data_IF_806860238196
#
_entry.id   IF_806860238196
#
_cell.length_a   1.000
_cell.length_b   1.000
_cell.length_c   1.000
_cell.angle_alpha   90.00
_cell.angle_beta   90.00
_cell.angle_gamma   90.00
#
_symmetry.space_group_name_H-M   'P 1'
#
loop_
_entity.id
_entity.type
_entity.pdbx_description
1 polymer ?
#
# COMPACT_ATOMS: atom_id res chain seq x y z
N UNK A 1 8.27 28.23 -0.29
CA UNK A 1 9.66 27.86 -0.51
C UNK A 1 10.20 27.05 0.38
N UNK A 2 9.98 27.28 1.64
CA UNK A 2 10.52 26.24 3.38
C UNK A 2 10.34 25.07 3.17
N UNK A 3 8.66 24.84 2.79
CA UNK A 3 8.47 22.95 2.10
C UNK A 3 8.89 22.09 1.60
N UNK A 4 9.77 22.61 0.39
CA UNK A 4 10.53 22.31 -0.51
C UNK A 4 11.70 21.67 0.20
N UNK A 5 12.38 22.62 0.22
CA UNK A 5 14.06 22.78 0.79
C UNK A 5 14.05 21.54 2.33
N UNK A 6 12.88 21.32 3.17
CA UNK A 6 12.70 20.21 3.80
C UNK A 6 12.48 19.18 3.57
N UNK A 7 11.76 19.06 2.39
CA UNK A 7 11.60 17.83 1.76
C UNK A 7 12.97 17.11 1.32
N UNK A 8 13.49 18.45 0.64
CA UNK A 8 15.01 17.88 -0.24
C UNK A 8 15.92 17.17 0.72
N UNK A 9 15.68 17.99 2.19
CA UNK A 9 16.96 17.32 3.25
C UNK A 9 16.50 16.12 3.62
N UNK A 10 15.41 15.85 3.87
CA UNK A 10 14.86 14.52 4.26
C UNK A 10 14.85 13.85 3.43
N UNK A 11 14.45 13.53 1.88
CA UNK A 11 15.43 12.90 1.02
C UNK A 11 16.69 12.41 1.06
N UNK A 12 17.70 13.61 1.01
CA UNK A 12 18.95 13.69 1.20
C UNK A 12 19.26 13.31 2.67
N UNK A 13 19.09 12.52 3.96
CA UNK A 13 19.28 12.38 5.03
C UNK A 13 18.84 10.99 4.58
N UNK A 14 17.71 10.75 4.04
CA UNK A 14 17.35 9.12 3.74
C UNK A 14 18.25 8.48 2.59
N UNK A 15 18.64 8.63 1.72
CA UNK A 15 19.15 8.61 0.83
C UNK A 15 20.78 8.14 1.37
N UNK A 16 21.55 9.45 2.19
CA UNK A 16 22.57 9.12 3.03
C UNK A 16 22.71 7.66 4.09
N UNK A 17 21.21 8.04 4.90
CA UNK A 17 21.38 6.77 5.86
C UNK A 17 20.90 5.20 5.04
N UNK A 18 20.39 5.31 4.06
CA UNK A 18 19.58 3.75 3.31
C UNK A 18 21.81 3.65 2.89
N UNK A 19 22.54 4.23 1.93
CA UNK A 19 23.80 3.99 1.79
C UNK A 19 24.79 3.78 2.71
N UNK A 20 24.54 3.94 4.35
CA UNK A 20 24.99 3.70 4.82
C UNK A 20 24.88 2.12 5.63
N UNK A 21 23.62 2.09 5.59
CA UNK A 21 22.88 0.94 5.20
C UNK A 21 23.04 -0.42 4.57
N UNK A 22 23.19 -0.07 3.51
CA UNK A 22 23.81 -0.46 2.43
C UNK A 22 25.32 -1.08 2.58
N UNK A 23 26.53 -0.06 2.71
CA UNK A 23 27.37 -0.28 2.81
C UNK A 23 27.64 -1.26 4.47
N UNK A 24 26.87 -1.35 5.23
CA UNK A 24 26.52 -2.62 6.19
C UNK A 24 25.92 -3.88 6.12
N UNK A 25 25.12 -3.61 5.31
CA UNK A 25 24.21 -5.04 5.36
C UNK A 25 25.05 -5.81 3.45
N UNK A 26 25.51 -5.15 2.75
CA UNK A 26 25.84 -5.31 1.47
C UNK A 26 24.50 -5.78 0.56
N UNK A 27 24.70 -7.31 0.24
CA UNK A 27 23.96 -7.65 -0.45
C UNK A 27 22.51 -8.14 -0.27
N UNK A 28 22.59 -7.88 1.08
CA UNK A 28 21.16 -8.31 2.16
C UNK A 28 20.07 -7.68 2.07
N UNK A 29 20.30 -5.98 1.62
CA UNK A 29 19.68 -5.22 1.64
C UNK A 29 19.07 -5.30 0.98
N UNK A 30 19.08 -5.25 -0.44
CA UNK A 30 18.58 -5.33 -1.71
C UNK A 30 18.29 -6.63 -1.97
N UNK A 31 18.42 -7.71 -1.52
CA UNK A 31 17.50 -8.82 -1.06
C UNK A 31 16.16 -8.46 -0.10
N UNK A 32 16.51 -8.68 0.44
CA UNK A 32 15.59 -7.72 1.47
C UNK A 32 14.34 -7.06 0.89
N UNK A 33 14.54 -6.01 0.61
CA UNK A 33 14.17 -5.21 -0.25
C UNK A 33 12.99 -6.08 -1.38
N UNK A 34 13.93 -6.66 -2.40
CA UNK A 34 12.90 -7.31 -3.19
C UNK A 34 11.87 -8.84 -2.49
N UNK A 35 12.22 -9.20 -1.56
CA UNK A 35 11.40 -10.26 -0.79
C UNK A 35 10.47 -9.39 -0.32
N UNK A 36 11.06 -8.27 0.01
CA UNK A 36 9.87 -7.43 1.16
C UNK A 36 8.47 -6.88 -0.15
N UNK A 37 9.07 -6.63 -1.46
CA UNK A 37 8.33 -5.89 -2.54
C UNK A 37 7.53 -7.05 -3.29
N UNK A 38 8.03 -8.45 -3.47
CA UNK A 38 7.32 -9.64 -3.61
C UNK A 38 6.22 -9.95 -2.82
N UNK A 39 5.74 -10.51 -1.35
CA UNK A 39 5.36 -10.37 -0.25
C UNK A 39 4.23 -9.31 -0.58
N UNK A 40 4.52 -8.26 -0.75
CA UNK A 40 3.20 -7.05 -0.90
C UNK A 40 3.05 -6.83 -2.21
N UNK A 41 3.71 -7.95 -3.52
CA UNK A 41 2.64 -8.12 -4.87
C UNK A 41 2.14 -8.91 -4.62
N UNK A 42 2.23 -10.20 -3.48
CA UNK A 42 1.11 -11.62 -3.36
C UNK A 42 -0.07 -10.82 -2.51
N UNK A 43 0.12 -10.21 -1.44
CA UNK A 43 -0.61 -9.52 -0.97
C UNK A 43 -1.67 -8.79 -1.07
N UNK A 44 -1.17 -7.83 -2.20
CA UNK A 44 -2.19 -7.10 -3.46
C UNK A 44 -2.78 -7.33 -4.22
N UNK A 45 -2.28 -8.71 -4.82
CA UNK A 45 -2.51 -9.42 -5.53
C UNK A 45 -4.10 -10.43 -5.43
N UNK A 46 -3.70 -10.97 -4.01
CA UNK A 46 -4.72 -11.01 -3.29
C UNK A 46 -5.96 -10.27 -2.98
N UNK A 47 -6.21 -9.02 -2.60
CA UNK A 47 -6.84 -8.16 -2.39
C UNK A 47 -7.53 -7.51 -3.85
N UNK A 48 -6.73 -7.42 -4.59
CA UNK A 48 -7.10 -6.90 -6.33
C UNK A 48 -8.04 -7.99 -6.82
N UNK A 49 -7.94 -9.20 -6.70
CA UNK A 49 -8.85 -10.20 -6.82
C UNK A 49 -10.23 -10.35 -6.61
N UNK A 50 -10.62 -9.98 -4.78
CA UNK A 50 -11.36 -9.94 -4.38
C UNK A 50 -12.17 -8.97 -4.81
N UNK A 51 -11.37 -7.19 -5.12
CA UNK A 51 -12.41 -6.25 -5.46
C UNK A 51 -12.62 -6.20 -6.72
N UNK A 52 -12.02 -6.95 -7.64
CA UNK A 52 -12.63 -7.42 -9.11
C UNK A 52 -14.14 -7.88 -8.74
N UNK A 53 -13.68 -9.23 -7.83
CA UNK A 53 -15.24 -9.79 -8.39
C UNK A 53 -16.17 -9.12 -7.62
N UNK A 54 -16.12 -8.18 -6.33
CA UNK A 54 -16.81 -7.15 -5.93
C UNK A 54 -17.38 -6.07 -6.69
N UNK A 55 -16.26 -5.97 -7.47
CA UNK A 55 -16.61 -4.64 -8.48
C UNK A 55 -17.82 -5.41 -9.61
N UNK A 56 -17.22 -6.47 -10.08
CA UNK A 56 -18.20 -7.49 -10.94
C UNK A 56 -19.52 -7.28 -10.40
N UNK A 57 -19.73 -7.83 -9.15
CA UNK A 57 -20.96 -8.08 -8.52
C UNK A 57 -22.07 -6.59 -8.51
N UNK A 58 -21.42 -6.07 -8.17
CA UNK A 58 -21.77 -4.40 -7.65
C UNK A 58 -21.92 -3.83 -8.97
N UNK A 59 -21.39 -4.03 -10.06
CA UNK A 59 -21.79 -3.55 -11.69
C UNK A 59 -21.05 -1.98 -11.47
N UNK A 60 -19.67 -1.88 -10.71
CA UNK A 60 -19.02 -0.74 -10.71
C UNK A 60 -17.79 -0.65 -10.86
N UNK A 61 -17.09 0.27 -11.15
CA UNK A 61 -15.37 0.25 -11.58
C UNK A 61 -14.81 -0.47 -10.28
N UNK A 62 -13.44 -0.58 -10.66
CA UNK A 62 -12.68 -1.64 -9.48
C UNK A 62 -12.32 -0.18 -8.36
N UNK A 63 -12.21 1.25 -8.95
CA UNK A 63 -11.51 2.33 -7.74
C UNK A 63 -12.61 2.74 -7.09
N UNK A 64 -14.19 2.66 -7.64
CA UNK A 64 -15.33 2.82 -7.17
C UNK A 64 -16.07 1.92 -6.14
N UNK A 65 -15.29 0.90 -6.23
CA UNK A 65 -15.28 -0.65 -5.23
C UNK A 65 -14.39 0.13 -4.38
N UNK A 66 -13.40 -0.08 -4.12
CA UNK A 66 -12.15 0.19 -3.30
C UNK A 66 -12.28 1.46 -2.80
N UNK A 67 -13.17 2.40 -2.89
CA UNK A 67 -13.36 3.71 -2.24
C UNK A 67 -14.69 3.57 -1.16
N UNK A 68 -16.00 2.84 -1.83
CA UNK A 68 -17.01 2.68 -1.25
C UNK A 68 -17.05 1.63 -0.44
N UNK A 69 -15.94 0.57 -0.17
CA UNK A 69 -15.73 -0.41 0.78
C UNK A 69 -14.57 -1.00 1.37
N UNK A 70 -13.59 0.17 1.46
CA UNK A 70 -12.28 -0.53 1.86
C UNK A 70 -12.11 -1.52 2.63
N UNK A 71 -11.79 -2.96 2.27
CA UNK A 71 -11.62 -4.45 2.71
C UNK A 71 -10.15 -4.00 3.93
N UNK A 72 -9.48 -3.57 3.85
CA UNK A 72 -8.23 -2.89 4.89
C UNK A 72 -8.36 -2.24 5.70
N UNK A 73 -9.55 -1.05 5.78
CA UNK A 73 -9.68 -0.27 6.68
C UNK A 73 -10.28 -0.50 7.86
N UNK A 74 -10.52 -1.98 7.78
CA UNK A 74 -11.48 -2.48 8.92
C UNK A 74 -12.77 -1.66 9.59
N UNK A 75 -13.42 -0.82 8.36
CA UNK A 75 -14.15 -0.14 8.72
C UNK A 75 -15.34 -1.60 8.36
N UNK A 76 -16.34 -1.77 10.11
CA UNK A 76 -17.77 -2.44 10.14
C UNK A 76 -18.37 -2.03 9.04
N UNK A 77 -19.21 -3.48 8.14
CA UNK A 77 -19.95 -3.19 7.64
C UNK A 77 -21.57 -2.92 8.34
N UNK A 78 -21.93 -1.72 8.55
CA UNK A 78 -22.54 -0.79 9.00
C UNK A 78 -23.89 -0.36 8.59
N UNK A 79 -25.12 -1.27 8.78
CA UNK A 79 -26.45 -1.01 8.49
C UNK A 79 -26.46 -1.01 7.13
N UNK A 80 -27.11 -3.05 6.69
CA UNK A 80 -28.50 -2.78 5.64
C UNK A 80 -29.69 -4.16 6.65
N UNK A 81 -29.76 -3.47 7.60
CA UNK A 81 -30.25 -4.83 8.25
C UNK A 81 -31.15 -4.17 9.70
N UNK A 82 -31.50 -2.70 9.22
CA UNK A 82 -32.63 -2.17 10.32
C UNK A 82 -33.15 -0.92 9.68
N UNK A 83 -34.11 -1.41 8.78
CA UNK A 83 -35.58 -0.74 8.48
C UNK A 83 -36.60 -1.93 7.93
N UNK A 84 -37.22 -2.37 8.88
CA UNK A 84 -38.24 -2.41 8.07
C UNK A 84 -40.03 -1.22 7.26
#
# INVERSE_FOLDING_TARGET
>A
MICCSVGVVMLAAGLARRRQLARRLGIALPLLSIALLGAAGLLLGQHAGHYAERARLNQRDLLAEILAAPLCSGAPIAAAEASD
#
